data_IF_627888144642
#
_entry.id   IF_627888144642
#
_cell.length_a   1.000
_cell.length_b   1.000
_cell.length_c   1.000
_cell.angle_alpha   90.00
_cell.angle_beta   90.00
_cell.angle_gamma   90.00
#
_symmetry.space_group_name_H-M   'P 1'
#
loop_
_entity.id
_entity.type
_entity.pdbx_description
1 polymer ?
#
# COMPACT_ATOMS: atom_id res chain seq x y z
N UNK A 1 -16.76 -7.16 -23.98
CA UNK A 1 -16.04 -7.20 -22.71
C UNK A 1 -16.16 -6.18 -21.43
N UNK A 2 -17.21 -6.62 -20.45
CA UNK A 2 -17.93 -5.78 -20.35
C UNK A 2 -16.60 -5.98 -18.95
N UNK A 3 -16.37 -4.67 -19.03
CA UNK A 3 -15.24 -3.74 -17.83
C UNK A 3 -15.95 -3.76 -16.60
N UNK A 4 -15.70 -4.81 -15.68
CA UNK A 4 -16.79 -4.35 -14.47
C UNK A 4 -15.50 -3.67 -13.54
N UNK A 5 -16.60 -2.50 -12.98
CA UNK A 5 -16.40 -1.72 -12.09
C UNK A 5 -16.07 -2.17 -10.91
N UNK A 6 -14.91 -2.82 -10.48
CA UNK A 6 -14.63 -3.13 -9.07
C UNK A 6 -13.96 -1.96 -8.17
N UNK A 7 -14.50 -2.38 -7.02
CA UNK A 7 -13.98 -1.43 -5.84
C UNK A 7 -12.46 -1.56 -5.79
N UNK A 8 -11.81 -0.40 -5.03
CA UNK A 8 -10.20 -0.77 -5.15
C UNK A 8 -10.05 -1.68 -4.31
N UNK A 9 -10.49 -2.15 -3.40
CA UNK A 9 -10.21 -3.58 -2.68
C UNK A 9 -10.61 -4.75 -3.25
N UNK A 10 -11.55 -5.03 -3.95
CA UNK A 10 -11.75 -5.85 -4.76
C UNK A 10 -10.83 -6.23 -6.40
N UNK A 11 -10.33 -4.88 -6.77
CA UNK A 11 -9.48 -5.20 -7.39
C UNK A 11 -7.72 -5.63 -6.98
N UNK A 12 -7.25 -4.85 -5.46
CA UNK A 12 -6.53 -5.15 -4.67
C UNK A 12 -6.20 -6.82 -4.48
N UNK A 13 -7.22 -7.69 -3.96
CA UNK A 13 -7.77 -8.48 -3.91
C UNK A 13 -7.63 -9.51 -5.07
N UNK A 14 -7.79 -9.25 -6.06
CA UNK A 14 -7.71 -10.00 -7.48
C UNK A 14 -6.38 -10.02 -7.68
N UNK A 15 -5.32 -9.14 -7.74
CA UNK A 15 -4.42 -8.84 -8.49
C UNK A 15 -3.61 -9.65 -6.97
N UNK A 16 -3.81 -9.86 -6.01
CA UNK A 16 -3.07 -10.60 -4.81
C UNK A 16 -3.24 -11.66 -5.52
N UNK A 17 -4.32 -12.09 -5.26
CA UNK A 17 -5.10 -13.83 -5.85
C UNK A 17 -4.05 -14.60 -6.95
N UNK A 18 -4.46 -13.32 -7.84
CA UNK A 18 -3.32 -14.02 -9.12
C UNK A 18 -1.76 -14.01 -9.27
N UNK A 19 -1.02 -12.93 -8.17
CA UNK A 19 0.43 -13.07 -7.92
C UNK A 19 0.19 -14.66 -7.19
N UNK A 20 -0.69 -14.99 -6.15
CA UNK A 20 -0.27 -15.84 -5.34
C UNK A 20 -0.52 -17.24 -6.35
N UNK A 21 -1.33 -17.52 -7.16
CA UNK A 21 -1.34 -18.51 -8.44
C UNK A 21 -0.02 -18.44 -8.89
N UNK A 22 0.22 -17.31 -9.50
CA UNK A 22 1.85 -17.82 -10.09
C UNK A 22 3.14 -17.62 -9.20
N UNK A 23 3.26 -17.01 -8.30
CA UNK A 23 4.60 -17.46 -7.14
C UNK A 23 4.55 -18.31 -5.89
N UNK A 24 3.99 -19.35 -6.07
CA UNK A 24 3.52 -20.07 -4.80
C UNK A 24 4.79 -20.47 -3.83
N UNK A 25 5.99 -19.93 -4.58
CA UNK A 25 6.82 -19.77 -3.49
C UNK A 25 7.17 -18.64 -2.97
N UNK A 26 6.78 -17.54 -3.44
CA UNK A 26 6.41 -16.49 -2.54
C UNK A 26 5.70 -16.55 -1.21
N UNK A 27 4.96 -17.24 -0.65
CA UNK A 27 4.12 -17.35 0.53
C UNK A 27 4.50 -18.45 1.83
N UNK A 28 5.05 -17.85 2.76
CA UNK A 28 5.29 -18.97 3.69
C UNK A 28 4.49 -19.84 4.24
N UNK A 29 5.11 -21.18 4.60
CA UNK A 29 4.31 -22.31 5.21
C UNK A 29 3.37 -21.63 6.30
N UNK A 30 3.40 -20.52 6.98
CA UNK A 30 2.50 -19.71 8.03
C UNK A 30 1.53 -18.61 6.77
N UNK A 31 1.45 -18.68 5.43
CA UNK A 31 0.86 -17.92 5.09
C UNK A 31 1.21 -16.34 4.98
N UNK A 32 1.91 -16.39 5.72
CA UNK A 32 2.40 -14.67 5.18
C UNK A 32 3.61 -14.65 3.84
N UNK A 33 3.40 -13.23 3.55
CA UNK A 33 4.82 -13.11 2.29
C UNK A 33 4.58 -11.70 2.29
N UNK A 34 6.30 -12.15 2.67
CA UNK A 34 6.80 -10.44 2.73
C UNK A 34 7.04 -9.48 1.17
N UNK A 35 7.20 -10.23 0.48
CA UNK A 35 7.00 -9.51 -1.40
C UNK A 35 5.80 -9.10 -1.30
N UNK A 36 4.44 -9.47 -1.07
CA UNK A 36 2.83 -9.07 -0.45
C UNK A 36 2.52 -7.62 -0.03
N UNK A 37 3.18 -8.14 1.35
CA UNK A 37 3.19 -6.50 2.48
C UNK A 37 3.85 -5.63 1.80
N UNK A 38 5.16 -5.55 0.71
CA UNK A 38 6.09 -4.82 0.08
C UNK A 38 5.07 -4.04 -1.10
N UNK A 39 4.54 -4.55 -1.85
CA UNK A 39 3.36 -4.74 -3.07
C UNK A 39 2.32 -3.59 -2.88
N UNK A 40 1.72 -4.09 -1.78
CA UNK A 40 0.58 -3.56 -1.19
C UNK A 40 1.10 -2.16 -0.60
N UNK A 41 1.84 -2.14 0.04
CA UNK A 41 2.30 -0.81 0.65
C UNK A 41 2.84 0.06 -1.21
N UNK A 42 3.51 -0.32 -1.87
CA UNK A 42 4.15 0.79 -2.84
C UNK A 42 2.53 0.59 -3.91
N UNK A 43 1.66 -0.35 -4.04
CA UNK A 43 0.35 -0.15 -4.65
C UNK A 43 0.11 1.16 -3.93
N UNK A 44 -0.25 0.86 -2.60
CA UNK A 44 -1.21 2.25 -1.74
C UNK A 44 0.03 3.84 -2.28
N UNK A 45 1.10 3.79 -1.80
CA UNK A 45 1.93 4.78 -2.73
C UNK A 45 1.81 5.20 -4.07
N UNK A 46 1.57 4.67 -4.84
CA UNK A 46 1.45 4.46 -6.36
C UNK A 46 -0.37 5.16 -6.42
N UNK A 47 -1.29 4.95 -5.79
CA UNK A 47 -2.86 5.28 -5.61
C UNK A 47 -2.61 6.71 -4.32
N UNK A 48 -1.54 6.50 -4.27
CA UNK A 48 -1.83 8.39 -3.83
C UNK A 48 -2.55 8.00 -2.40
N UNK A 49 -3.00 6.70 -1.90
CA UNK A 49 -3.61 6.09 -0.38
C UNK A 49 -2.93 5.78 0.23
N UNK A 50 -1.40 6.15 0.30
CA UNK A 50 -0.60 6.25 1.66
C UNK A 50 -0.63 7.51 2.38
N UNK A 51 -1.23 7.64 3.46
CA UNK A 51 -1.40 8.30 4.20
C UNK A 51 -0.21 9.53 4.21
N UNK A 52 -0.20 10.56 4.10
CA UNK A 52 0.91 11.53 3.92
C UNK A 52 1.63 11.37 5.49
N UNK A 53 2.48 10.55 5.63
CA UNK A 53 3.18 10.58 6.98
C UNK A 53 3.17 12.12 7.29
N UNK A 54 2.60 12.46 8.66
CA UNK A 54 2.82 13.80 9.39
C UNK A 54 3.91 13.68 10.24
N UNK A 55 5.38 14.32 8.83
CA UNK A 55 5.85 14.85 8.98
C UNK A 55 5.50 16.47 8.73
N UNK A 56 5.16 16.60 9.40
CA UNK A 56 5.25 17.92 9.58
C UNK A 56 6.01 18.97 10.10
N UNK A 57 7.32 18.94 9.89
CA UNK A 57 8.43 19.87 9.84
C UNK A 57 7.96 21.41 9.71
N UNK A 58 7.29 22.11 10.40
CA UNK A 58 7.33 23.42 10.50
C UNK A 58 8.23 24.12 11.54
N UNK A 59 9.68 24.09 11.56
CA UNK A 59 10.53 24.76 12.04
C UNK A 59 10.36 25.90 13.42
N UNK A 60 11.07 26.39 14.34
CA UNK A 60 11.05 26.62 15.93
C UNK A 60 10.66 28.40 15.72
N UNK A 61 9.77 28.56 16.16
CA UNK A 61 8.86 30.20 16.66
C UNK A 61 9.68 30.75 17.51
N UNK A 62 10.88 31.46 16.73
CA UNK A 62 11.53 32.75 16.96
C UNK A 62 9.95 33.73 16.72
N UNK A 63 9.43 34.32 18.27
CA UNK A 63 9.12 35.61 18.88
C UNK A 63 9.32 35.75 19.56
N UNK A 64 10.45 36.76 20.48
CA UNK A 64 10.43 37.91 21.60
C UNK A 64 9.13 38.10 22.32
N UNK A 65 9.49 37.43 23.22
CA UNK A 65 8.73 37.78 24.96
C UNK A 65 9.33 39.21 25.03
N UNK A 66 8.64 40.55 25.38
CA UNK A 66 9.38 42.09 25.50
C UNK A 66 10.20 41.80 26.94
#
# INVERSE_FOLDING_TARGET
MNAKRLSFAELQQEMLEALRDQNPNWVQPDGASPIYDNYEARLTELLGLSAPSASGEVHPSERNSG
#
